data_IF_864004870492
#
_entry.id   IF_864004870492
#
_cell.length_a   1.000
_cell.length_b   1.000
_cell.length_c   1.000
_cell.angle_alpha   90.00
_cell.angle_beta   90.00
_cell.angle_gamma   90.00
#
_symmetry.space_group_name_H-M   'P 1'
#
loop_
_entity.id
_entity.type
_entity.pdbx_description
1 polymer ?
#
# COMPACT_ATOMS: atom_id res chain seq x y z
N UNK A 1 -40.77 15.34 -39.41
CA UNK A 1 -39.53 15.45 -38.58
C UNK A 1 -39.70 15.37 -36.81
N UNK A 2 -41.10 15.21 -36.22
CA UNK A 2 -41.38 15.05 -34.95
C UNK A 2 -40.78 13.83 -34.53
N UNK A 3 -41.04 12.62 -35.34
CA UNK A 3 -40.73 11.16 -34.82
C UNK A 3 -39.05 11.16 -35.46
N UNK A 4 -38.39 11.64 -35.78
CA UNK A 4 -36.82 11.55 -36.62
C UNK A 4 -36.30 12.18 -35.00
N UNK A 5 -37.01 13.11 -34.85
CA UNK A 5 -36.27 13.77 -33.59
C UNK A 5 -36.54 12.63 -31.82
N UNK A 6 -37.95 12.55 -32.15
CA UNK A 6 -38.05 11.97 -30.91
C UNK A 6 -37.02 10.33 -30.85
N UNK A 7 -37.15 9.87 -32.31
CA UNK A 7 -35.37 8.83 -32.16
C UNK A 7 -34.20 8.67 -31.65
N UNK A 8 -33.74 9.95 -32.20
CA UNK A 8 -32.67 10.81 -32.43
C UNK A 8 -32.69 10.80 -30.29
N UNK A 9 -33.34 11.82 -29.71
CA UNK A 9 -33.27 11.87 -28.12
C UNK A 9 -33.64 10.66 -27.61
N UNK A 10 -34.15 9.78 -28.10
CA UNK A 10 -34.33 8.29 -26.97
C UNK A 10 -32.67 7.68 -27.40
N UNK A 11 -32.65 7.62 -28.94
CA UNK A 11 -30.86 7.21 -28.67
C UNK A 11 -29.58 7.58 -27.43
N UNK A 12 -29.84 9.35 -27.96
CA UNK A 12 -28.70 9.86 -27.50
C UNK A 12 -29.17 9.58 -25.89
N UNK A 13 -30.56 9.40 -25.45
CA UNK A 13 -30.47 8.96 -23.78
C UNK A 13 -29.99 7.69 -23.35
N UNK A 14 -30.58 6.92 -24.70
CA UNK A 14 -29.61 5.55 -24.48
C UNK A 14 -28.36 5.30 -24.01
N UNK A 15 -27.54 6.32 -24.84
CA UNK A 15 -26.34 5.88 -24.84
C UNK A 15 -25.55 7.06 -23.52
N UNK A 16 -26.32 7.68 -23.17
CA UNK A 16 -25.94 8.35 -21.99
C UNK A 16 -26.68 7.41 -20.43
N UNK A 17 -27.38 7.04 -20.57
CA UNK A 17 -27.71 5.96 -19.64
C UNK A 17 -26.50 4.89 -19.73
N UNK A 18 -26.07 4.17 -20.99
CA UNK A 18 -25.32 3.24 -20.96
C UNK A 18 -24.00 3.32 -20.57
N UNK A 19 -23.63 4.45 -20.91
CA UNK A 19 -22.34 5.54 -20.00
C UNK A 19 -22.39 5.82 -18.85
N UNK A 20 -23.15 6.24 -18.47
CA UNK A 20 -23.57 5.88 -17.03
C UNK A 20 -23.20 4.88 -16.20
N UNK A 21 -24.36 3.90 -16.29
CA UNK A 21 -23.82 2.65 -16.28
C UNK A 21 -22.45 1.96 -16.04
N UNK A 22 -21.90 2.50 -17.05
CA UNK A 22 -20.53 1.91 -17.14
C UNK A 22 -19.64 2.46 -16.68
N UNK A 23 -19.16 3.98 -15.83
CA UNK A 23 -18.75 4.56 -14.86
C UNK A 23 -19.09 4.24 -13.65
N UNK A 24 -20.42 3.87 -13.66
CA UNK A 24 -20.99 3.28 -11.94
C UNK A 24 -20.09 2.10 -11.38
N UNK A 25 -20.70 0.87 -12.62
CA UNK A 25 -20.28 -0.08 -12.66
C UNK A 25 -18.08 -0.51 -12.48
N UNK A 26 -17.41 0.83 -12.75
CA UNK A 26 -16.26 0.84 -12.63
C UNK A 26 -15.84 1.32 -11.12
N UNK A 27 -17.04 2.42 -10.82
CA UNK A 27 -16.58 3.16 -9.23
C UNK A 27 -16.22 2.36 -7.87
N UNK A 28 -15.52 2.30 -7.20
CA UNK A 28 -15.45 1.33 -6.18
C UNK A 28 -16.17 1.14 -4.68
N UNK A 29 -16.20 0.45 -4.30
CA UNK A 29 -17.16 -0.27 -3.40
C UNK A 29 -16.85 0.86 -2.00
N UNK A 30 -15.77 0.62 -1.24
CA UNK A 30 -15.52 1.42 -0.54
C UNK A 30 -15.03 2.39 -0.67
N UNK A 31 -14.99 3.85 0.03
CA UNK A 31 -14.31 4.99 0.28
C UNK A 31 -13.17 4.74 1.21
N UNK A 32 -12.13 4.75 0.48
CA UNK A 32 -10.51 4.43 1.37
C UNK A 32 -9.86 6.26 0.93
N UNK A 33 -9.19 6.57 1.67
CA UNK A 33 -8.44 7.72 2.04
C UNK A 33 -7.09 7.64 1.60
N UNK A 34 -6.00 8.93 1.95
CA UNK A 34 -4.85 8.73 1.15
C UNK A 34 -3.96 9.13 2.58
N UNK A 35 -4.91 9.79 3.66
CA UNK A 35 -4.79 10.30 5.25
C UNK A 35 -3.59 9.34 5.71
N UNK A 36 -2.88 9.55 6.26
CA UNK A 36 -2.02 8.97 7.09
C UNK A 36 -1.44 9.69 8.48
N UNK A 37 -0.78 8.82 9.39
CA UNK A 37 -0.62 9.40 10.64
C UNK A 37 0.22 9.06 10.81
N UNK A 38 1.66 9.99 10.85
CA UNK A 38 3.18 10.05 11.43
C UNK A 38 3.19 9.01 12.53
N UNK A 39 3.88 8.24 11.96
CA UNK A 39 4.26 6.88 12.97
C UNK A 39 5.71 7.15 12.65
N UNK A 40 6.71 7.78 14.33
CA UNK A 40 7.97 7.83 14.79
C UNK A 40 8.50 6.54 15.14
N UNK A 41 8.85 6.03 13.73
CA UNK A 41 9.28 4.60 14.12
C UNK A 41 11.04 4.03 14.43
N UNK A 42 11.54 5.70 14.82
CA UNK A 42 12.88 6.61 15.23
C UNK A 42 12.28 6.23 16.27
N UNK A 43 11.31 7.14 16.80
CA UNK A 43 10.99 7.65 18.37
C UNK A 43 10.82 5.81 19.45
N UNK A 44 10.41 5.51 18.14
CA UNK A 44 10.17 3.85 18.88
C UNK A 44 11.46 3.27 18.72
N UNK A 45 12.16 3.02 18.37
CA UNK A 45 13.62 2.38 18.46
C UNK A 45 14.88 3.35 19.77
N UNK A 46 14.69 4.54 19.59
CA UNK A 46 15.23 5.25 20.59
C UNK A 46 14.50 4.50 22.52
N UNK A 47 13.73 4.76 22.21
CA UNK A 47 12.67 4.04 23.53
C UNK A 47 13.21 2.58 24.05
N UNK A 48 13.00 1.70 23.07
CA UNK A 48 14.31 0.01 23.27
C UNK A 48 15.42 0.91 23.81
N UNK A 49 16.16 1.32 22.88
CA UNK A 49 17.33 1.04 23.27
C UNK A 49 17.42 2.05 24.91
N UNK A 50 16.61 2.88 25.12
CA UNK A 50 16.50 2.95 27.04
C UNK A 50 15.88 1.81 27.94
N UNK A 51 15.11 1.09 27.24
CA UNK A 51 14.74 -0.38 27.99
C UNK A 51 14.97 -1.42 27.84
N UNK A 52 16.42 -1.28 26.82
CA UNK A 52 17.18 -2.33 26.76
C UNK A 52 16.74 -4.12 26.42
N UNK A 53 15.34 -3.50 25.57
CA UNK A 53 14.73 -4.97 24.84
C UNK A 53 14.93 -4.42 23.35
N UNK A 54 15.76 -4.90 22.24
CA UNK A 54 15.82 -4.92 20.91
C UNK A 54 14.38 -5.19 20.16
N UNK A 55 13.37 -5.01 20.54
CA UNK A 55 12.25 -5.47 19.95
C UNK A 55 10.91 -4.45 19.75
N UNK A 56 10.82 -3.94 18.50
CA UNK A 56 9.25 -3.52 18.09
C UNK A 56 8.54 -4.26 17.66
N UNK A 57 7.21 -4.18 17.81
CA UNK A 57 6.02 -4.32 17.30
C UNK A 57 5.55 -3.45 17.33
N UNK A 58 5.22 -3.61 15.13
CA UNK A 58 4.62 -2.94 14.81
C UNK A 58 2.43 -3.26 14.63
N UNK A 59 1.94 -2.53 14.65
CA UNK A 59 1.03 -3.54 14.37
C UNK A 59 0.21 -3.15 12.96
N UNK A 60 -1.17 -3.68 12.77
CA UNK A 60 -1.44 -3.59 11.39
C UNK A 60 -1.94 -2.39 10.97
N UNK A 61 -2.39 -1.41 12.24
CA UNK A 61 -2.67 -0.41 12.02
C UNK A 61 -1.55 0.61 11.50
N UNK A 62 -0.32 0.37 12.54
CA UNK A 62 0.77 1.09 12.20
C UNK A 62 1.77 0.92 11.45
N UNK A 63 1.64 -0.16 10.93
CA UNK A 63 2.27 -0.38 9.10
C UNK A 63 1.31 -0.41 8.12
N UNK A 64 0.23 -0.28 8.33
CA UNK A 64 -1.26 0.74 6.85
C UNK A 64 -0.57 2.06 7.20
N UNK A 65 -0.51 2.95 8.34
CA UNK A 65 0.27 4.39 8.11
C UNK A 65 1.94 4.42 7.04
N UNK A 66 2.46 3.82 8.08
CA UNK A 66 3.28 3.26 7.12
C UNK A 66 4.15 3.24 5.40
N UNK A 67 2.44 2.16 4.88
CA UNK A 67 2.90 1.85 3.96
C UNK A 67 1.89 2.75 2.63
N UNK A 68 1.30 3.84 3.39
CA UNK A 68 0.70 4.89 2.91
C UNK A 68 1.70 6.39 3.02
N UNK A 69 2.35 6.48 3.83
CA UNK A 69 3.54 7.54 3.47
C UNK A 69 4.39 7.08 2.43
N UNK A 70 5.37 5.26 2.29
CA UNK A 70 5.89 5.22 1.66
C UNK A 70 5.30 4.68 -0.25
N UNK A 71 3.72 4.45 -0.24
CA UNK A 71 2.92 5.03 -1.56
C UNK A 71 3.16 6.47 -1.89
N UNK A 72 3.21 7.25 -0.97
CA UNK A 72 2.73 8.76 -1.48
C UNK A 72 4.05 9.33 -2.10
N UNK A 73 5.36 8.68 -1.61
CA UNK A 73 6.85 9.48 -2.00
C UNK A 73 6.74 8.66 -3.46
N UNK A 74 6.40 7.77 -3.54
CA UNK A 74 6.22 6.45 -4.79
C UNK A 74 5.59 7.27 -5.70
N UNK A 75 4.29 7.51 -5.73
CA UNK A 75 3.22 8.32 -6.15
C UNK A 75 3.88 8.76 -7.73
N UNK A 76 5.80 9.35 -7.66
CA UNK A 76 6.15 9.85 -8.99
C UNK A 76 6.69 8.54 -10.17
N UNK A 77 6.89 7.69 -9.44
CA UNK A 77 6.47 6.23 -10.26
C UNK A 77 5.48 5.56 -10.50
N UNK A 78 4.60 5.82 -10.31
CA UNK A 78 3.40 5.36 -10.83
C UNK A 78 3.02 5.86 -12.47
N UNK A 79 2.52 4.98 -13.36
CA UNK A 79 2.00 6.05 -14.76
C UNK A 79 1.17 6.88 -14.89
N UNK A 80 1.52 7.68 -15.11
CA UNK A 80 0.45 9.18 -15.05
C UNK A 80 -0.81 9.34 -15.41
N UNK A 81 -1.25 7.88 -15.57
CA UNK A 81 -2.54 8.02 -16.15
C UNK A 81 -3.23 7.18 -15.02
N UNK A 82 -2.36 7.15 -14.41
CA UNK A 82 -3.08 6.26 -13.03
C UNK A 82 -3.00 7.38 -11.72
N UNK A 83 -3.90 7.87 -11.59
CA UNK A 83 -3.92 8.37 -9.59
C UNK A 83 -4.22 7.75 -8.82
N UNK A 84 -3.85 7.60 -7.96
CA UNK A 84 -4.56 6.46 -6.47
C UNK A 84 -4.89 7.83 -5.96
N UNK A 85 -6.01 7.24 -5.15
CA UNK A 85 -7.06 8.74 -4.69
C UNK A 85 -7.17 7.94 -3.04
N UNK A 86 -7.11 6.35 -2.79
CA UNK A 86 -7.26 6.13 -1.64
C UNK A 86 -6.21 5.14 -1.46
N UNK A 87 -6.12 4.25 -0.23
CA UNK A 87 -5.49 2.95 -0.19
C UNK A 87 -6.06 2.75 1.35
N UNK A 88 -6.02 1.20 1.30
CA UNK A 88 -6.15 0.74 2.88
C UNK A 88 -4.89 -0.71 2.77
N UNK A 89 -4.07 -1.04 3.83
CA UNK A 89 -3.12 -2.24 3.72
C UNK A 89 -3.87 -3.09 5.14
N UNK A 90 -3.70 -3.99 4.54
CA UNK A 90 -4.38 -5.09 5.39
C UNK A 90 -3.49 -6.53 5.53
N UNK A 91 -2.78 -6.49 7.15
CA UNK A 91 -1.61 -7.23 7.09
C UNK A 91 -2.27 -8.89 7.91
N UNK A 92 -2.01 -9.85 7.67
CA UNK A 92 -2.21 -11.26 8.14
C UNK A 92 -1.21 -12.04 7.75
N UNK A 93 -0.59 -12.25 8.97
CA UNK A 93 0.95 -13.28 9.15
C UNK A 93 1.87 -12.92 7.70
N UNK A 94 1.82 -13.28 6.98
CA UNK A 94 2.82 -13.54 5.77
C UNK A 94 1.68 -12.61 4.48
N UNK A 95 0.49 -12.23 4.45
CA UNK A 95 0.01 -12.03 3.84
C UNK A 95 -0.05 -10.53 4.03
N UNK A 96 -0.24 -9.90 2.64
CA UNK A 96 -0.69 -8.14 2.37
C UNK A 96 -1.62 -8.32 1.44
N UNK A 97 -2.46 -7.75 2.12
CA UNK A 97 -3.71 -7.40 0.78
C UNK A 97 -3.67 -5.10 0.94
N UNK A 98 -3.80 -5.31 -0.25
CA UNK A 98 -3.52 -3.61 -0.64
C UNK A 98 -4.83 -3.34 -1.27
N UNK A 99 -6.13 -2.58 -0.76
CA UNK A 99 -7.02 -2.02 -1.45
C UNK A 99 -6.54 -0.63 -1.47
N UNK A 100 -6.66 -0.63 -3.03
CA UNK A 100 -6.37 0.70 -3.87
C UNK A 100 -7.47 1.50 -4.40
N UNK A 101 -7.80 2.35 -4.13
CA UNK A 101 -8.64 3.27 -4.86
C UNK A 101 -7.83 4.02 -5.92
N UNK A 102 -8.36 4.73 -7.03
CA UNK A 102 -7.80 5.39 -8.19
C UNK A 102 -8.74 5.53 -9.26
N UNK A 103 -8.08 6.71 -10.31
CA UNK A 103 -8.65 7.24 -11.50
C UNK A 103 -7.72 6.79 -12.48
N UNK A 104 -8.37 6.76 -13.68
CA UNK A 104 -7.65 6.29 -14.61
C UNK A 104 -7.69 7.78 -15.81
N UNK A 105 -7.02 8.54 -16.41
CA UNK A 105 -6.97 9.39 -16.99
C UNK A 105 -7.60 10.66 -15.97
N UNK A 106 -7.52 10.69 -14.69
CA UNK A 106 -8.05 12.07 -14.10
C UNK A 106 -9.98 11.42 -13.77
N UNK A 107 -10.75 10.43 -14.27
CA UNK A 107 -12.01 10.40 -15.04
C UNK A 107 -12.68 9.50 -14.52
N UNK A 108 -11.85 8.01 -14.60
CA UNK A 108 -12.58 6.63 -14.45
C UNK A 108 -12.10 6.65 -13.47
N UNK A 109 -12.94 6.33 -12.33
CA UNK A 109 -12.39 5.85 -10.67
C UNK A 109 -12.26 4.33 -11.09
N UNK A 110 -11.65 3.76 -10.59
CA UNK A 110 -11.82 2.37 -10.50
C UNK A 110 -10.99 1.83 -8.49
N UNK A 111 -10.83 0.65 -8.34
CA UNK A 111 -11.00 0.02 -7.13
C UNK A 111 -10.36 -1.25 -7.52
N UNK A 112 -9.00 -1.43 -7.06
CA UNK A 112 -7.83 -3.14 -6.96
C UNK A 112 -7.47 -3.52 -5.73
N UNK A 113 -7.85 -4.73 -5.65
CA UNK A 113 -7.60 -5.84 -4.49
C UNK A 113 -6.20 -5.85 -5.40
N UNK A 114 -5.18 -5.31 -4.64
CA UNK A 114 -3.81 -6.52 -4.77
C UNK A 114 -3.04 -7.34 -3.45
N UNK A 115 -3.12 -9.03 -3.74
CA UNK A 115 -2.73 -9.79 -2.45
C UNK A 115 -1.03 -10.01 -2.75
N UNK A 116 -0.46 -10.27 -1.98
CA UNK A 116 1.15 -10.21 -1.99
C UNK A 116 1.55 -10.92 -0.78
N UNK A 117 2.79 -11.70 -0.99
CA UNK A 117 3.28 -12.65 -0.23
C UNK A 117 4.52 -11.80 0.59
N UNK A 118 4.38 -11.89 1.65
CA UNK A 118 5.89 -11.33 2.37
C UNK A 118 6.81 -11.97 2.62
N UNK A 119 8.27 -12.10 2.72
CA UNK A 119 9.25 -13.04 3.03
C UNK A 119 10.49 -12.01 3.53
N UNK A 120 10.77 -12.15 4.43
CA UNK A 120 11.94 -11.39 5.41
C UNK A 120 13.39 -12.33 4.62
N UNK A 121 14.24 -11.58 3.92
CA UNK A 121 15.58 -12.10 3.57
C UNK A 121 16.96 -10.92 4.39
N UNK A 122 16.91 -11.42 5.78
CA UNK A 122 17.83 -10.50 6.37
C UNK A 122 16.89 -9.22 6.64
N UNK A 123 17.81 -8.02 6.61
CA UNK A 123 16.91 -6.87 6.43
C UNK A 123 16.05 -6.04 5.35
N UNK A 124 15.98 -7.15 4.30
CA UNK A 124 15.31 -6.64 3.34
C UNK A 124 13.97 -7.72 3.47
N UNK A 125 12.77 -6.46 3.57
CA UNK A 125 11.45 -7.22 2.95
C UNK A 125 11.24 -7.74 1.65
N UNK A 126 11.23 -8.41 1.37
CA UNK A 126 10.20 -8.85 -0.38
C UNK A 126 8.73 -9.34 -0.05
N UNK A 127 8.22 -8.04 -0.99
CA UNK A 127 6.75 -8.06 -1.64
C UNK A 127 6.10 -9.08 -2.55
N UNK A 128 5.61 -10.81 -2.64
CA UNK A 128 5.66 -10.90 -3.69
C UNK A 128 4.37 -10.96 -4.29
N UNK A 129 4.01 -10.18 -5.57
CA UNK A 129 2.65 -10.43 -5.78
C UNK A 129 2.18 -11.71 -6.27
N UNK A 130 1.13 -11.49 -5.90
CA UNK A 130 0.00 -13.06 -5.75
C UNK A 130 -1.08 -12.68 -7.06
N UNK A 131 -1.52 -11.67 -7.14
CA UNK A 131 -3.06 -11.59 -7.76
C UNK A 131 -3.38 -10.12 -7.18
N UNK A 132 -3.98 -9.76 -8.54
CA UNK A 132 -4.64 -8.25 -8.35
C UNK A 132 -5.73 -8.35 -9.01
N UNK A 133 -7.42 -7.92 -8.20
CA UNK A 133 -8.49 -8.32 -8.37
C UNK A 133 -9.00 -6.88 -8.89
N UNK A 134 -9.46 -6.47 -9.75
CA UNK A 134 -10.13 -5.41 -10.04
C UNK A 134 -11.54 -5.30 -10.53
N UNK A 135 -12.42 -4.92 -9.33
CA UNK A 135 -13.54 -5.18 -9.16
C UNK A 135 -13.85 -7.14 -9.41
N UNK A 136 -15.03 -7.37 -10.22
CA UNK A 136 -15.00 -8.74 -10.42
C UNK A 136 -14.09 -9.42 -11.63
N UNK A 137 -13.10 -8.57 -12.26
CA UNK A 137 -11.76 -9.49 -13.13
C UNK A 137 -11.02 -9.93 -11.98
N UNK A 138 -10.35 -11.28 -11.94
CA UNK A 138 -9.05 -11.63 -11.21
C UNK A 138 -8.12 -11.24 -12.11
N UNK A 139 -7.33 -10.98 -12.11
CA UNK A 139 -5.95 -11.05 -13.00
C UNK A 139 -5.21 -11.49 -12.38
N UNK A 140 -4.64 -12.75 -12.44
CA UNK A 140 -3.26 -13.34 -12.53
C UNK A 140 -2.06 -12.22 -12.47
N UNK A 141 -1.07 -12.68 -11.28
CA UNK A 141 0.52 -12.15 -11.29
C UNK A 141 0.90 -11.74 -12.70
N UNK A 142 1.31 -13.42 -13.47
CA UNK A 142 2.03 -13.21 -14.67
C UNK A 142 1.58 -12.43 -15.64
N UNK A 143 0.27 -11.87 -15.74
CA UNK A 143 -0.18 -10.80 -16.14
C UNK A 143 0.08 -9.70 -16.15
N UNK A 144 0.16 -8.76 -15.11
CA UNK A 144 0.09 -7.69 -14.24
C UNK A 144 1.44 -7.36 -14.28
N UNK A 145 2.44 -8.29 -14.07
CA UNK A 145 4.22 -8.03 -13.57
C UNK A 145 4.24 -7.32 -12.64
N UNK A 146 4.31 -6.96 -11.79
CA UNK A 146 4.34 -5.74 -10.69
C UNK A 146 5.57 -6.68 -9.79
N UNK A 147 6.01 -7.28 -10.27
CA UNK A 147 7.23 -8.05 -9.77
C UNK A 147 7.35 -8.11 -8.22
N UNK A 148 8.73 -8.54 -8.25
CA UNK A 148 8.81 -8.29 -6.24
C UNK A 148 9.12 -7.22 -5.70
N UNK A 149 8.06 -6.50 -4.80
CA UNK A 149 8.79 -5.50 -4.83
C UNK A 149 9.66 -5.55 -2.86
N UNK A 150 10.69 -4.78 -3.37
CA UNK A 150 11.63 -4.88 -1.93
C UNK A 150 11.80 -3.86 -1.46
N UNK A 151 11.22 -3.87 -0.17
CA UNK A 151 11.77 -2.87 1.04
C UNK A 151 12.80 -2.45 1.97
N UNK A 152 13.95 -2.05 2.16
CA UNK A 152 14.80 -2.21 2.74
C UNK A 152 14.56 -1.63 4.35
N UNK A 153 14.16 -2.19 4.95
CA UNK A 153 14.42 -1.70 6.01
C UNK A 153 14.83 -0.31 6.91
N UNK A 154 16.42 -0.85 6.36
CA UNK A 154 17.51 -0.09 6.99
C UNK A 154 17.06 1.39 6.77
N UNK A 155 16.77 1.68 5.82
CA UNK A 155 16.76 3.23 5.34
C UNK A 155 15.25 4.04 6.23
N UNK A 156 14.44 2.81 6.91
CA UNK A 156 13.32 3.34 7.88
C UNK A 156 13.70 3.49 9.64
N UNK A 157 15.04 2.93 9.61
CA UNK A 157 15.61 2.54 11.09
C UNK A 157 17.12 3.27 11.07
N UNK A 158 17.22 4.15 12.40
CA UNK A 158 18.74 4.44 12.77
C UNK A 158 20.39 3.54 12.44
N UNK A 159 20.70 4.03 11.66
CA UNK A 159 22.08 3.65 11.23
C UNK A 159 22.24 2.51 11.91
N UNK A 160 22.53 2.35 13.23
CA UNK A 160 23.06 2.00 14.64
C UNK A 160 22.35 -0.08 14.75
N UNK A 161 20.71 0.06 13.89
CA UNK A 161 20.03 -0.68 14.20
C UNK A 161 19.85 -1.39 13.09
N UNK A 162 20.39 -2.38 13.43
CA UNK A 162 20.47 -4.15 12.19
C UNK A 162 18.97 -4.49 12.06
N UNK A 163 18.28 -4.79 11.50
CA UNK A 163 17.33 -6.26 11.46
C UNK A 163 17.55 -7.26 11.39
N UNK A 164 18.14 -8.55 12.58
CA UNK A 164 18.14 -9.54 12.68
C UNK A 164 17.43 -10.40 12.58
N UNK A 165 15.83 -10.59 12.95
CA UNK A 165 14.86 -11.31 12.80
C UNK A 165 13.45 -10.51 13.08
N UNK A 166 12.71 -11.03 12.05
CA UNK A 166 11.36 -10.46 11.69
C UNK A 166 10.49 -11.77 11.72
N UNK A 167 9.08 -11.39 12.58
CA UNK A 167 8.38 -12.25 12.77
C UNK A 167 6.83 -11.75 12.92
N UNK A 168 6.49 -12.94 11.69
CA UNK A 168 5.49 -12.28 11.10
C UNK A 168 3.74 -12.26 12.11
N UNK A 169 3.42 -11.70 12.26
CA UNK A 169 2.49 -11.78 13.88
C UNK A 169 0.81 -11.50 12.53
N UNK A 170 -0.11 -12.28 13.38
CA UNK A 170 -1.62 -12.40 12.64
C UNK A 170 -2.02 -10.85 12.13
N UNK A 171 -1.69 -9.46 13.36
CA UNK A 171 -2.19 -8.33 12.82
C UNK A 171 -0.90 -7.84 13.43
N UNK A 172 0.15 -7.92 12.09
CA UNK A 172 1.68 -6.65 12.29
C UNK A 172 2.60 -7.85 11.92
N UNK A 173 3.64 -7.37 12.46
CA UNK A 173 5.26 -7.63 12.29
C UNK A 173 5.76 -7.09 13.67
N UNK A 174 6.85 -8.32 14.49
CA UNK A 174 7.75 -8.51 15.31
C UNK A 174 9.12 -7.99 14.30
N UNK A 175 9.60 -7.03 15.00
CA UNK A 175 11.18 -6.78 14.57
C UNK A 175 12.12 -7.03 15.82
N UNK A 176 13.27 -7.89 15.71
CA UNK A 176 14.48 -7.92 16.52
C UNK A 176 15.65 -7.34 15.89
N UNK A 177 16.46 -6.28 16.44
CA UNK A 177 17.02 -5.81 15.78
C UNK A 177 18.41 -6.34 17.04
N UNK A 178 20.05 -6.31 16.09
CA UNK A 178 21.03 -6.50 17.04
C UNK A 178 21.49 -4.91 17.01
N UNK A 179 22.17 -4.38 18.43
CA UNK A 179 23.06 -3.41 18.37
C UNK A 179 24.19 -3.41 17.73
N UNK A 180 24.39 -2.29 16.47
CA UNK A 180 26.08 -2.48 16.88
C UNK A 180 26.89 -1.31 17.37
N UNK A 181 27.07 -1.70 18.65
CA UNK A 181 27.68 -1.12 19.95
C UNK A 181 28.79 0.04 19.56
N UNK A 182 29.48 -0.35 18.14
CA UNK A 182 30.30 0.95 17.70
C UNK A 182 30.16 2.06 17.38
N UNK A 183 28.78 2.47 17.11
CA UNK A 183 28.28 3.58 16.56
C UNK A 183 27.26 4.52 17.38
N UNK A 184 27.27 3.93 18.67
CA UNK A 184 26.46 4.29 19.56
C UNK A 184 26.94 6.04 20.18
N UNK A 185 28.00 6.46 19.94
CA UNK A 185 28.73 7.94 20.03
C UNK A 185 28.11 9.22 19.47
N UNK A 186 27.53 8.32 18.33
CA UNK A 186 26.85 9.59 17.66
C UNK A 186 24.98 10.09 17.65
N UNK A 187 24.62 9.24 19.12
CA UNK A 187 23.25 9.86 19.37
C UNK A 187 23.32 10.45 20.75
N UNK A 188 24.54 10.11 21.41
CA UNK A 188 24.57 11.10 22.72
C UNK A 188 24.72 12.53 22.57
N UNK A 189 25.77 12.74 21.18
CA UNK A 189 25.88 14.11 20.93
C UNK A 189 25.28 14.63 20.02
N UNK A 190 23.74 14.37 20.04
CA UNK A 190 22.89 15.36 19.52
C UNK A 190 21.72 15.66 20.43
#
# INVERSE_FOLDING_TARGET
MKVLLRFVITLVVLVVIGCGIGIWYISPDQKLDMNYKEIDVKAKALQMLKTRKPEITLSGSELNELAKKELLKHMGDIPQQITVTGSDFHFNGQEVTADINGKWEGLIPFGAELKFNMEANGSILELHHQSTRVKAIQVPAERFGLGTITVPLKDHLPDMLTVDHMEFLQDGVRLTFKLDWLSLPSLLLK
#
